data_IF_850347664811
#
_entry.id   IF_850347664811
#
_cell.length_a   1.000
_cell.length_b   1.000
_cell.length_c   1.000
_cell.angle_alpha   90.00
_cell.angle_beta   90.00
_cell.angle_gamma   90.00
#
_symmetry.space_group_name_H-M   'P 1'
#
loop_
_entity.id
_entity.type
_entity.pdbx_description
1 polymer ?
#
# COMPACT_ATOMS: atom_id res chain seq x y z
N UNK A 1 -50.53 26.17 13.96
CA UNK A 1 -48.58 26.31 14.71
C UNK A 1 -48.13 26.06 13.20
N UNK A 2 -47.76 27.13 12.48
CA UNK A 2 -47.51 26.68 10.70
C UNK A 2 -45.81 26.27 11.64
N UNK A 3 -45.26 25.95 11.36
CA UNK A 3 -43.70 25.95 11.08
C UNK A 3 -43.43 26.11 9.77
N UNK A 4 -42.27 27.17 10.11
CA UNK A 4 -41.63 27.93 9.19
C UNK A 4 -41.43 27.33 7.82
N UNK A 5 -41.45 27.05 6.75
CA UNK A 5 -41.01 26.71 5.28
C UNK A 5 -39.36 26.39 5.88
N UNK A 6 -38.96 27.19 5.90
CA UNK A 6 -37.51 26.92 5.97
C UNK A 6 -36.85 25.69 7.30
N UNK A 7 -37.64 25.80 8.45
CA UNK A 7 -37.08 24.72 9.56
C UNK A 7 -37.94 23.23 8.54
N UNK A 8 -38.90 23.33 7.84
CA UNK A 8 -39.22 21.88 7.10
C UNK A 8 -38.02 21.50 6.10
N UNK A 9 -37.27 22.20 5.25
CA UNK A 9 -36.42 21.58 4.45
C UNK A 9 -34.69 21.78 5.38
N UNK A 10 -34.75 22.19 6.20
CA UNK A 10 -33.65 21.89 7.08
C UNK A 10 -33.94 20.59 7.75
N UNK A 11 -35.03 20.14 7.91
CA UNK A 11 -35.00 18.74 8.61
C UNK A 11 -34.81 17.73 8.26
N UNK A 12 -35.52 17.93 6.36
CA UNK A 12 -35.56 16.78 5.40
C UNK A 12 -34.26 16.33 4.98
N UNK A 13 -33.14 17.61 4.89
CA UNK A 13 -31.70 17.63 4.13
C UNK A 13 -31.15 17.28 5.29
N UNK A 14 -30.98 16.96 6.69
CA UNK A 14 -30.05 16.46 7.62
C UNK A 14 -29.47 14.90 6.80
N UNK A 15 -30.62 13.97 7.08
CA UNK A 15 -30.37 12.65 6.49
C UNK A 15 -29.80 12.47 5.71
N UNK A 16 -30.57 13.12 4.48
CA UNK A 16 -29.84 12.94 2.71
C UNK A 16 -28.36 13.32 3.14
N UNK A 17 -28.00 15.01 3.64
CA UNK A 17 -26.93 15.26 3.92
C UNK A 17 -25.83 13.97 4.38
N UNK A 18 -26.33 13.35 5.94
CA UNK A 18 -25.97 12.74 6.05
C UNK A 18 -25.36 11.03 5.74
N UNK A 19 -26.22 10.42 4.92
CA UNK A 19 -26.61 9.27 3.90
C UNK A 19 -25.31 9.43 2.97
N UNK A 20 -25.41 10.82 2.12
CA UNK A 20 -24.34 11.25 1.29
C UNK A 20 -23.17 11.19 1.83
N UNK A 21 -22.54 11.60 2.71
CA UNK A 21 -21.55 11.24 3.32
C UNK A 21 -20.75 10.04 3.56
N UNK A 22 -22.13 9.47 4.14
CA UNK A 22 -21.45 8.23 4.74
C UNK A 22 -21.26 6.85 3.61
N UNK A 23 -21.98 7.43 2.25
CA UNK A 23 -22.03 6.55 1.19
C UNK A 23 -20.93 6.84 0.39
N UNK A 24 -20.19 8.37 0.62
CA UNK A 24 -18.94 9.21 -0.03
C UNK A 24 -17.55 8.22 0.63
N UNK A 25 -17.85 8.55 2.03
CA UNK A 25 -16.87 7.80 3.37
C UNK A 25 -17.17 5.86 2.50
N UNK A 26 -18.14 5.47 2.90
CA UNK A 26 -17.77 3.88 1.98
C UNK A 26 -17.39 3.79 0.55
N UNK A 27 -18.05 4.67 -0.51
CA UNK A 27 -16.94 4.43 -1.58
C UNK A 27 -15.29 4.73 -1.30
N UNK A 28 -14.90 5.61 -0.52
CA UNK A 28 -13.17 5.77 -0.16
C UNK A 28 -12.90 4.22 0.26
N UNK A 29 -13.54 3.91 1.19
CA UNK A 29 -12.77 2.69 2.32
C UNK A 29 -12.76 1.41 1.13
N UNK A 30 -13.93 1.12 0.29
CA UNK A 30 -13.77 0.36 -0.96
C UNK A 30 -12.57 0.69 -1.67
N UNK A 31 -12.54 1.52 -2.43
CA UNK A 31 -11.67 2.13 -3.23
C UNK A 31 -10.34 1.74 -2.72
N UNK A 32 -9.67 1.97 -1.49
CA UNK A 32 -8.16 1.45 -0.52
C UNK A 32 -8.15 0.47 -0.40
N UNK A 33 -9.75 -0.64 0.16
CA UNK A 33 -9.15 -1.92 0.19
C UNK A 33 -9.04 -2.86 -1.64
N UNK A 34 -9.57 -2.06 -2.33
CA UNK A 34 -9.67 -2.69 -3.62
C UNK A 34 -7.95 -2.28 -4.06
N UNK A 35 -7.34 -1.41 -3.81
CA UNK A 35 -6.25 -0.39 -4.51
C UNK A 35 -5.11 -1.67 -3.44
N UNK A 36 -5.47 -1.95 -2.01
CA UNK A 36 -4.46 -2.86 -1.17
C UNK A 36 -4.37 -4.23 -1.88
N UNK A 37 -5.80 -5.24 -2.28
CA UNK A 37 -5.57 -6.42 -2.43
C UNK A 37 -4.90 -6.67 -4.00
N UNK A 38 -5.22 -5.45 -4.91
CA UNK A 38 -5.00 -5.72 -6.34
C UNK A 38 -3.20 -5.41 -6.53
N UNK A 39 -2.85 -4.39 -5.40
CA UNK A 39 -1.18 -4.11 -6.07
C UNK A 39 -0.81 -5.61 -4.60
N UNK A 40 -1.22 -5.74 -3.72
CA UNK A 40 -0.66 -7.43 -2.68
C UNK A 40 -0.68 -8.15 -3.62
N UNK A 41 -2.10 -8.30 -4.66
CA UNK A 41 -1.49 -9.50 -5.54
C UNK A 41 -0.79 -9.67 -6.78
N UNK A 42 -0.57 -8.18 -7.10
CA UNK A 42 0.08 -7.89 -8.76
C UNK A 42 2.12 -8.21 -8.43
N UNK A 43 1.75 -7.43 -6.90
CA UNK A 43 3.53 -7.80 -6.23
C UNK A 43 3.77 -8.92 -5.87
N UNK A 44 3.13 -10.32 -5.30
CA UNK A 44 3.13 -11.52 -5.04
C UNK A 44 3.11 -12.33 -6.41
N UNK A 45 2.72 -12.20 -7.44
CA UNK A 45 2.93 -12.37 -8.91
C UNK A 45 4.14 -12.12 -9.52
N UNK A 46 4.47 -10.98 -8.97
CA UNK A 46 5.84 -10.39 -9.99
C UNK A 46 6.66 -10.92 -9.06
N UNK A 47 6.95 -11.21 -7.82
CA UNK A 47 7.97 -11.86 -6.89
C UNK A 47 8.40 -13.34 -7.55
N UNK A 48 7.28 -13.98 -7.05
CA UNK A 48 6.99 -15.34 -7.66
C UNK A 48 7.49 -15.49 -9.04
N UNK A 49 6.87 -14.70 -10.14
CA UNK A 49 7.59 -14.87 -11.43
C UNK A 49 8.79 -14.98 -11.62
N UNK A 50 9.47 -13.57 -10.96
CA UNK A 50 10.46 -12.95 -11.21
C UNK A 50 11.86 -14.61 -10.10
N UNK A 51 10.86 -15.33 -9.17
CA UNK A 51 11.47 -16.07 -8.52
C UNK A 51 11.96 -17.47 -9.54
N UNK A 52 10.65 -17.71 -9.99
CA UNK A 52 10.67 -18.64 -10.56
C UNK A 52 11.53 -18.63 -12.34
N UNK A 53 11.84 -17.53 -12.52
CA UNK A 53 12.76 -17.38 -13.68
C UNK A 53 13.96 -17.30 -13.41
N UNK A 54 14.18 -16.58 -12.52
CA UNK A 54 16.01 -16.15 -12.00
C UNK A 54 16.32 -17.53 -10.73
N UNK A 55 15.75 -18.17 -10.10
CA UNK A 55 16.19 -18.83 -9.40
C UNK A 55 15.57 -20.82 -9.36
N UNK A 56 14.72 -20.97 -10.89
CA UNK A 56 14.12 -21.97 -10.96
C UNK A 56 13.90 -22.86 -9.16
N UNK A 57 12.79 -22.03 -8.02
CA UNK A 57 12.53 -22.23 -7.21
C UNK A 57 11.58 -21.12 -7.13
N UNK A 58 10.56 -21.60 -6.70
CA UNK A 58 9.15 -21.17 -6.22
C UNK A 58 9.35 -21.01 -4.08
N UNK A 59 9.29 -19.01 -4.60
CA UNK A 59 10.00 -19.00 -3.19
C UNK A 59 8.68 -17.55 -2.63
N UNK A 60 7.89 -18.17 -1.53
CA UNK A 60 6.54 -17.46 -1.34
C UNK A 60 7.37 -16.57 -0.19
N UNK A 61 7.29 -15.17 -0.95
CA UNK A 61 7.95 -14.45 0.31
C UNK A 61 6.67 -13.47 0.37
N UNK A 62 5.53 -13.52 0.01
CA UNK A 62 4.25 -13.46 0.81
C UNK A 62 4.31 -13.27 2.63
N UNK A 63 4.16 -12.37 3.57
CA UNK A 63 4.07 -12.59 5.10
C UNK A 63 2.92 -13.02 5.37
N UNK A 64 1.74 -13.12 4.52
CA UNK A 64 1.06 -14.16 4.60
C UNK A 64 1.52 -15.30 3.74
N UNK A 65 1.09 -16.69 4.22
CA UNK A 65 0.51 -18.31 3.61
C UNK A 65 -0.20 -18.00 2.02
N UNK A 66 0.08 -16.97 1.57
CA UNK A 66 -1.10 -16.48 0.42
C UNK A 66 -0.58 -15.58 -0.47
N UNK A 67 -1.23 -15.80 -1.70
CA UNK A 67 -0.90 -14.69 -2.59
C UNK A 67 -0.82 -13.39 -2.63
N UNK A 68 -0.51 -12.81 -1.37
CA UNK A 68 -0.51 -11.63 -1.36
C UNK A 68 1.00 -11.18 -0.43
N UNK A 69 1.30 -9.98 -0.94
CA UNK A 69 2.66 -9.53 -0.93
C UNK A 69 1.99 -7.89 -0.24
N UNK A 70 1.53 -7.83 1.15
CA UNK A 70 1.27 -6.72 1.85
C UNK A 70 2.62 -5.52 2.01
N UNK A 71 3.42 -5.58 1.48
CA UNK A 71 4.40 -4.47 1.52
C UNK A 71 4.08 -4.05 0.29
N UNK A 72 4.02 -4.28 -0.95
CA UNK A 72 3.22 -4.12 -1.99
C UNK A 72 1.95 -2.94 -1.85
N UNK A 73 1.25 -3.48 -1.22
CA UNK A 73 -0.45 -2.81 -1.09
C UNK A 73 -0.46 -1.47 -0.10
N UNK A 74 0.61 -2.12 0.43
CA UNK A 74 0.70 -0.32 1.55
C UNK A 74 1.51 0.59 1.05
N UNK A 75 2.68 0.42 0.13
CA UNK A 75 3.84 0.82 -0.24
C UNK A 75 2.35 1.84 -1.70
N UNK A 76 1.54 0.83 -2.23
CA UNK A 76 1.14 1.50 -3.27
C UNK A 76 -0.02 2.20 -2.57
N UNK A 77 -0.36 2.22 -1.28
CA UNK A 77 -1.73 3.32 -0.83
C UNK A 77 -1.30 4.20 -0.38
N UNK A 78 0.34 4.04 0.01
CA UNK A 78 1.05 5.40 0.55
C UNK A 78 1.61 6.51 -0.95
N UNK A 79 1.99 5.59 -1.69
CA UNK A 79 1.98 6.64 -3.23
C UNK A 79 0.75 7.23 -3.73
N UNK A 80 -0.51 6.30 -3.54
CA UNK A 80 -2.15 6.52 -4.13
C UNK A 80 -1.95 8.18 -3.68
N UNK A 81 -1.94 8.26 -2.12
CA UNK A 81 -2.30 9.07 -1.17
C UNK A 81 -1.67 10.40 -1.46
N UNK A 82 -0.29 9.88 -1.29
CA UNK A 82 1.30 11.03 -0.86
C UNK A 82 1.44 11.81 -2.00
N UNK A 83 1.50 11.41 -3.29
CA UNK A 83 1.77 11.52 -4.80
C UNK A 83 0.99 11.94 -5.57
N UNK A 84 -0.40 11.88 -5.50
CA UNK A 84 -1.69 12.64 -6.58
C UNK A 84 -0.91 13.85 -7.22
N UNK A 85 -0.72 14.73 -6.36
CA UNK A 85 -0.52 16.02 -7.08
C UNK A 85 1.13 15.40 -8.12
N UNK A 86 1.77 14.87 -7.50
CA UNK A 86 3.04 14.94 -8.67
C UNK A 86 2.67 14.06 -9.96
N UNK A 87 1.56 13.65 -10.44
CA UNK A 87 0.97 13.05 -11.46
C UNK A 87 1.47 13.27 -12.44
N UNK A 88 1.68 14.61 -12.80
CA UNK A 88 1.84 14.99 -13.98
C UNK A 88 3.58 15.15 -13.93
N UNK A 89 4.18 15.02 -13.03
CA UNK A 89 5.49 15.17 -12.94
C UNK A 89 6.34 14.05 -12.65
N UNK A 90 6.85 13.27 -14.08
CA UNK A 90 6.92 11.69 -14.18
C UNK A 90 8.06 11.65 -12.99
N UNK A 91 8.97 12.23 -13.36
CA UNK A 91 10.58 12.59 -12.98
C UNK A 91 10.50 12.52 -11.44
N UNK A 92 9.76 13.16 -10.73
CA UNK A 92 9.49 13.57 -9.12
C UNK A 92 8.71 12.18 -8.64
N UNK A 93 7.74 12.03 -9.46
CA UNK A 93 7.01 11.12 -9.04
C UNK A 93 7.48 9.63 -9.27
N UNK A 94 8.82 9.72 -10.33
CA UNK A 94 9.30 8.24 -9.90
C UNK A 94 10.68 8.37 -8.72
N UNK A 95 11.08 9.06 -8.77
CA UNK A 95 12.25 9.72 -7.49
C UNK A 95 11.35 9.32 -6.22
N UNK A 96 10.22 9.69 -5.86
CA UNK A 96 9.53 9.52 -4.56
C UNK A 96 8.93 8.26 -4.63
N UNK A 97 8.48 7.73 -5.57
CA UNK A 97 8.01 5.82 -5.41
C UNK A 97 9.41 5.12 -5.15
N UNK A 98 10.62 5.13 -6.09
CA UNK A 98 11.66 4.82 -5.18
C UNK A 98 12.03 5.00 -3.21
N UNK A 99 11.94 6.26 -3.42
CA UNK A 99 11.89 6.71 -2.14
C UNK A 99 11.63 5.91 -1.07
N UNK A 100 9.38 6.18 -0.79
CA UNK A 100 8.66 5.50 -0.33
C UNK A 100 8.87 3.88 -0.42
N UNK A 101 9.17 3.34 -1.47
CA UNK A 101 9.63 1.95 -1.38
C UNK A 101 10.48 1.45 -0.80
N UNK A 102 11.40 1.97 -0.98
CA UNK A 102 12.86 1.95 -0.22
C UNK A 102 12.35 2.10 1.48
N UNK A 103 11.32 2.92 1.89
CA UNK A 103 11.50 3.64 3.08
C UNK A 103 10.82 2.33 3.95
N UNK A 104 9.86 1.93 2.96
CA UNK A 104 8.40 0.74 3.54
C UNK A 104 9.19 -0.35 3.20
N UNK A 105 10.08 -0.72 2.39
CA UNK A 105 10.98 -2.03 2.60
C UNK A 105 11.77 -1.92 3.97
N UNK A 106 12.60 -1.24 4.21
CA UNK A 106 13.36 -0.83 5.18
C UNK A 106 12.80 -0.98 6.59
N UNK A 107 11.47 -0.58 7.11
CA UNK A 107 10.61 -0.02 7.93
C UNK A 107 10.66 -1.68 8.14
N UNK A 108 9.85 -2.37 7.03
CA UNK A 108 9.04 -3.82 7.19
C UNK A 108 10.00 -5.15 7.61
N UNK A 109 11.25 -4.63 7.15
CA UNK A 109 12.42 -5.62 7.09
C UNK A 109 12.84 -5.77 9.05
N UNK A 110 12.86 -4.27 9.64
CA UNK A 110 13.04 -3.74 10.91
C UNK A 110 11.69 -4.51 12.07
N UNK A 111 10.44 -4.15 11.59
CA UNK A 111 9.49 -4.80 11.88
C UNK A 111 9.19 -6.20 11.99
N UNK A 112 9.56 -7.14 10.65
CA UNK A 112 9.65 -8.25 10.49
C UNK A 112 10.70 -9.22 12.03
N UNK A 113 11.51 -8.09 11.31
CA UNK A 113 13.03 -9.11 12.70
C UNK A 113 12.42 -8.84 14.24
N UNK A 114 11.76 -7.84 14.56
CA UNK A 114 11.29 -7.04 16.17
C UNK A 114 9.98 -8.28 16.29
N UNK A 115 9.37 -8.96 15.56
CA UNK A 115 8.54 -9.78 16.15
C UNK A 115 8.84 -11.80 15.71
N UNK A 116 9.22 -11.34 14.66
CA UNK A 116 9.98 -12.98 14.70
C UNK A 116 11.27 -13.02 14.71
N UNK A 117 12.08 -12.75 15.43
CA UNK A 117 13.14 -12.56 16.22
C UNK A 117 14.48 -12.96 15.05
N UNK A 118 14.12 -13.11 13.81
CA UNK A 118 14.90 -13.23 12.63
C UNK A 118 14.45 -12.48 11.51
N UNK A 119 15.68 -12.17 10.62
CA UNK A 119 15.12 -11.48 9.12
C UNK A 119 14.89 -12.62 8.55
N UNK A 120 13.59 -11.87 7.77
CA UNK A 120 12.96 -12.39 7.12
C UNK A 120 13.83 -12.71 5.58
N UNK A 121 14.32 -11.69 5.24
CA UNK A 121 15.62 -11.82 4.23
C UNK A 121 16.42 -11.30 4.50
N UNK A 122 17.76 -11.49 4.18
CA UNK A 122 19.14 -10.76 4.56
C UNK A 122 20.11 -10.56 3.46
N UNK A 123 20.25 -9.68 3.39
CA UNK A 123 21.09 -9.06 2.06
C UNK A 123 22.36 -8.92 2.78
N UNK A 124 22.78 -8.98 4.30
CA UNK A 124 24.26 -8.60 4.81
C UNK A 124 25.27 -8.95 4.04
N UNK A 125 25.15 -9.52 3.76
CA UNK A 125 26.81 -10.39 2.88
C UNK A 125 26.54 -9.71 1.43
N UNK A 126 25.79 -8.84 0.47
CA UNK A 126 25.84 -8.17 -0.54
C UNK A 126 26.72 -7.18 -0.47
N UNK A 127 27.60 -6.10 -1.36
CA UNK A 127 27.83 -5.32 -1.28
C UNK A 127 27.01 -3.76 -1.50
N UNK A 128 27.01 -2.83 -0.60
CA UNK A 128 25.97 -1.64 -1.09
C UNK A 128 24.73 -2.15 -0.09
N UNK A 129 24.66 -3.35 0.44
CA UNK A 129 23.20 -3.56 1.38
C UNK A 129 23.25 -2.12 2.97
N UNK A 130 21.90 -1.86 2.94
CA UNK A 130 21.87 -1.19 4.08
C UNK A 130 21.21 -2.02 5.09
N UNK A 131 21.60 -2.14 6.47
CA UNK A 131 21.24 -3.09 7.80
C UNK A 131 20.95 -4.55 7.24
N UNK A 132 21.54 -4.92 6.00
CA UNK A 132 20.93 -6.03 5.46
C UNK A 132 19.39 -6.42 4.37
N UNK A 133 18.40 -5.60 4.93
CA UNK A 133 17.50 -5.13 4.41
C UNK A 133 17.16 -4.55 2.59
N UNK A 134 17.96 -3.73 2.66
CA UNK A 134 17.95 -3.52 1.26
C UNK A 134 19.35 -3.72 0.62
N UNK A 135 19.53 -3.85 -0.60
CA UNK A 135 21.17 -4.43 -1.38
C UNK A 135 20.52 -3.64 -2.91
N UNK A 136 21.29 -2.42 -3.47
CA UNK A 136 21.61 -1.95 -4.84
C UNK A 136 22.08 -2.94 -5.79
N UNK A 137 22.55 -4.34 -5.32
CA UNK A 137 23.39 -5.45 -5.90
C UNK A 137 22.68 -6.30 -6.59
N UNK A 138 22.23 -6.63 -7.40
CA UNK A 138 21.11 -8.10 -7.75
C UNK A 138 22.16 -9.47 -8.28
#
# INVERSE_FOLDING_TARGET
MHKNPAERIFLEDIPRVHKREMEEFMDGFYLVLWLFFLYSFAGWFLETGFSILLKKRMINRGVLNGPLCTIYGVTALIISIGFSELRNQWFFLFLGCATISTLVEWCAGHFLEKINHKKWWDYSKRKYNVDGYISLDF
#
